data_IF_635431117007
#
_entry.id   IF_635431117007
#
_cell.length_a   1.000
_cell.length_b   1.000
_cell.length_c   1.000
_cell.angle_alpha   90.00
_cell.angle_beta   90.00
_cell.angle_gamma   90.00
#
_symmetry.space_group_name_H-M   'P 1'
#
loop_
_entity.id
_entity.type
_entity.pdbx_description
1 polymer ?
#
# COMPACT_ATOMS: atom_id res chain seq x y z
N UNK A 1 -6.34 10.94 19.17
CA UNK A 1 -7.58 10.28 19.20
C UNK A 1 -8.08 9.42 17.64
N UNK A 2 -7.58 10.31 16.23
CA UNK A 2 -8.13 10.37 15.77
C UNK A 2 -7.26 8.97 14.43
N UNK A 3 -6.05 8.95 14.78
CA UNK A 3 -4.65 8.21 14.56
C UNK A 3 -5.25 7.28 14.46
N UNK A 4 -5.66 6.60 16.08
CA UNK A 4 -5.76 5.24 16.58
C UNK A 4 -6.94 4.56 15.87
N UNK A 5 -8.37 5.20 15.21
CA UNK A 5 -9.22 4.61 14.34
C UNK A 5 -8.43 4.23 13.03
N UNK A 6 -7.33 5.32 12.18
CA UNK A 6 -7.02 4.61 11.17
C UNK A 6 -6.40 3.33 11.13
N UNK A 7 -5.63 3.19 12.27
CA UNK A 7 -4.38 2.04 12.58
C UNK A 7 -5.35 0.63 12.82
N UNK A 8 -6.38 0.88 13.44
CA UNK A 8 -7.56 -0.57 13.45
C UNK A 8 -8.28 -0.52 12.35
N UNK A 9 -8.62 0.29 11.55
CA UNK A 9 -9.27 -0.06 10.52
C UNK A 9 -8.59 -0.54 9.01
N UNK A 10 -7.11 -0.06 9.22
CA UNK A 10 -5.74 -0.50 8.40
C UNK A 10 -5.95 -2.30 8.82
N UNK A 11 -5.56 -2.19 10.07
CA UNK A 11 -5.32 -3.60 10.71
C UNK A 11 -6.73 -4.80 10.22
N UNK A 12 -7.56 -4.18 10.19
CA UNK A 12 -9.33 -4.61 9.87
C UNK A 12 -9.52 -5.25 8.17
N UNK A 13 -8.89 -4.35 7.96
CA UNK A 13 -8.95 -4.19 6.41
C UNK A 13 -8.22 -5.39 5.51
N UNK A 14 -6.59 -5.31 6.62
CA UNK A 14 -5.48 -6.17 6.29
C UNK A 14 -6.05 -7.77 6.79
N UNK A 15 -6.49 -7.74 7.50
CA UNK A 15 -7.06 -9.07 8.25
C UNK A 15 -8.01 -9.85 7.35
N UNK A 16 -8.74 -9.28 7.15
CA UNK A 16 -10.29 -9.26 5.96
C UNK A 16 -9.47 -9.86 4.68
N UNK A 17 -8.48 -8.88 4.14
CA UNK A 17 -8.00 -9.39 2.76
C UNK A 17 -7.35 -10.85 2.71
N UNK A 18 -6.57 -11.54 4.07
CA UNK A 18 -5.80 -12.45 4.36
C UNK A 18 -6.86 -13.34 4.22
N UNK A 19 -8.14 -13.63 5.50
CA UNK A 19 -8.89 -14.48 5.35
C UNK A 19 -10.13 -15.07 4.00
N UNK A 20 -10.03 -13.25 3.52
CA UNK A 20 -10.71 -13.72 1.78
C UNK A 20 -9.79 -14.72 1.30
N UNK A 21 -8.34 -14.88 1.03
CA UNK A 21 -7.38 -15.30 0.57
C UNK A 21 -7.57 -16.53 0.88
N UNK A 22 -7.68 -16.87 2.24
CA UNK A 22 -7.05 -18.24 2.33
C UNK A 22 -8.30 -18.92 2.65
N UNK A 23 -9.62 -18.64 2.49
CA UNK A 23 -11.09 -19.31 2.34
C UNK A 23 -10.95 -20.32 0.95
N UNK A 24 -10.22 -20.16 0.04
CA UNK A 24 -9.66 -21.15 -1.45
C UNK A 24 -9.53 -22.60 -0.71
N UNK A 25 -8.59 -22.48 -0.06
CA UNK A 25 -7.65 -23.40 0.14
C UNK A 25 -8.80 -25.01 0.82
N UNK A 26 -10.15 -24.22 1.85
CA UNK A 26 -10.84 -25.00 2.05
C UNK A 26 -12.53 -25.42 1.37
N UNK A 27 -12.42 -25.17 0.48
CA UNK A 27 -13.62 -25.18 -0.38
C UNK A 27 -12.98 -25.16 -1.70
N UNK A 28 -13.72 -26.43 -2.51
CA UNK A 28 -13.25 -26.98 -3.89
C UNK A 28 -14.27 -26.38 -5.12
N UNK A 29 -15.02 -27.25 -5.70
CA UNK A 29 -15.79 -26.22 -6.70
C UNK A 29 -16.74 -25.43 -6.31
N UNK A 30 -16.08 -24.14 -6.65
CA UNK A 30 -17.52 -22.79 -6.29
C UNK A 30 -18.38 -22.21 -7.34
N UNK A 31 -19.53 -22.09 -7.18
CA UNK A 31 -20.33 -21.53 -8.66
C UNK A 31 -19.03 -20.19 -9.04
N UNK A 32 -19.81 -19.81 -10.72
CA UNK A 32 -19.21 -19.03 -10.88
C UNK A 32 -19.74 -17.42 -10.33
N UNK A 33 -20.39 -17.07 -9.60
CA UNK A 33 -20.93 -15.96 -9.09
C UNK A 33 -20.11 -15.70 -7.82
N UNK A 34 -20.02 -16.92 -6.72
CA UNK A 34 -19.19 -17.01 -5.89
C UNK A 34 -17.90 -16.79 -6.16
N UNK A 35 -16.95 -16.62 -7.34
CA UNK A 35 -15.97 -16.28 -8.27
C UNK A 35 -15.48 -15.13 -8.13
N UNK A 36 -16.62 -14.33 -9.13
CA UNK A 36 -17.16 -13.53 -9.02
C UNK A 36 -16.92 -12.43 -8.07
N UNK A 37 -17.85 -12.80 -7.14
CA UNK A 37 -18.24 -12.18 -5.12
C UNK A 37 -16.63 -12.04 -4.51
N UNK A 38 -15.81 -13.01 -4.80
CA UNK A 38 -14.51 -13.08 -4.14
C UNK A 38 -13.98 -12.47 -4.40
N UNK A 39 -13.81 -12.10 -5.76
CA UNK A 39 -12.76 -10.82 -6.64
C UNK A 39 -13.35 -9.85 -6.07
N UNK A 40 -14.47 -9.48 -6.37
CA UNK A 40 -14.82 -8.44 -5.87
C UNK A 40 -14.36 -7.55 -4.43
N UNK A 41 -14.85 -8.18 -3.95
CA UNK A 41 -14.81 -8.52 -1.85
C UNK A 41 -12.78 -8.30 -2.06
N UNK A 42 -12.04 -9.32 -2.50
CA UNK A 42 -10.62 -9.39 -2.44
C UNK A 42 -9.75 -7.95 -2.82
N UNK A 43 -10.41 -7.61 -4.13
CA UNK A 43 -9.73 -6.84 -4.80
C UNK A 43 -10.44 -5.24 -4.00
N UNK A 44 -11.64 -5.34 -3.38
CA UNK A 44 -11.47 -3.97 -2.44
C UNK A 44 -10.97 -3.63 -1.17
N UNK A 45 -11.02 -5.00 -0.50
CA UNK A 45 -10.20 -5.33 1.25
C UNK A 45 -8.77 -4.94 0.84
N UNK A 46 -8.24 -5.33 -0.68
CA UNK A 46 -6.81 -5.12 -0.92
C UNK A 46 -6.29 -3.72 -1.24
N UNK A 47 -7.31 -3.02 -2.03
CA UNK A 47 -6.89 -1.59 -2.31
C UNK A 47 -7.22 -0.75 -1.26
N UNK A 48 -8.36 -0.85 -0.30
CA UNK A 48 -8.76 -0.13 0.49
C UNK A 48 -7.57 -0.34 1.65
N UNK A 49 -7.38 -1.53 1.99
CA UNK A 49 -6.10 -1.58 2.86
C UNK A 49 -4.74 -0.68 2.49
N UNK A 50 -4.60 -1.07 1.46
CA UNK A 50 -3.27 -0.16 0.15
C UNK A 50 -3.21 1.10 0.73
N UNK A 51 -4.70 2.26 0.41
CA UNK A 51 -5.00 3.14 0.68
C UNK A 51 -4.98 3.40 2.08
N UNK A 52 -5.35 3.18 3.10
CA UNK A 52 -5.19 3.23 4.33
C UNK A 52 -3.57 3.62 4.41
N UNK A 53 -2.59 2.79 4.37
CA UNK A 53 -1.05 2.98 4.77
C UNK A 53 -0.84 4.33 3.74
N UNK A 54 -1.11 4.69 2.63
CA UNK A 54 -1.00 6.02 2.26
C UNK A 54 -1.28 6.78 2.55
N UNK A 55 -2.75 7.04 3.23
CA UNK A 55 -3.27 8.36 3.64
C UNK A 55 -2.53 7.93 5.05
N UNK A 56 -2.17 6.56 5.77
CA UNK A 56 -1.30 7.05 7.27
C UNK A 56 -0.33 7.61 7.29
N UNK A 57 0.67 7.27 6.24
CA UNK A 57 1.87 7.81 5.67
C UNK A 57 1.74 9.06 5.83
N UNK A 58 0.93 9.94 4.34
CA UNK A 58 0.78 10.91 4.17
C UNK A 58 0.06 11.84 5.47
N UNK A 59 -0.40 11.54 6.70
CA UNK A 59 -0.74 11.84 7.94
C UNK A 59 -0.02 12.25 8.48
N UNK A 60 0.99 11.53 8.73
CA UNK A 60 2.17 11.78 9.45
C UNK A 60 2.76 12.72 9.05
N UNK A 61 3.34 12.81 7.40
CA UNK A 61 4.43 13.51 6.94
C UNK A 61 3.55 15.06 7.09
N UNK A 62 2.18 14.97 7.00
CA UNK A 62 1.22 16.02 7.16
C UNK A 62 1.70 17.25 8.26
N UNK A 63 1.56 15.96 9.61
CA UNK A 63 1.19 16.60 10.77
C UNK A 63 2.68 17.28 11.11
N UNK A 64 3.84 16.60 10.65
CA UNK A 64 5.34 17.23 10.47
C UNK A 64 5.55 18.12 9.61
N UNK A 65 4.45 18.37 8.75
CA UNK A 65 4.72 19.49 7.85
C UNK A 65 4.10 20.82 8.44
N UNK A 66 2.67 20.65 9.76
CA UNK A 66 1.76 21.37 9.90
C UNK A 66 2.58 22.18 11.53
N UNK A 67 3.49 21.46 11.81
CA UNK A 67 4.11 22.19 13.03
C UNK A 67 4.98 22.83 13.34
N UNK A 68 4.58 24.04 13.87
CA UNK A 68 5.09 25.21 13.83
C UNK A 68 6.51 25.41 13.94
N UNK A 69 7.08 24.76 15.20
CA UNK A 69 8.79 24.02 15.38
C UNK A 69 9.47 23.64 14.36
N UNK A 70 8.95 23.40 13.31
CA UNK A 70 9.56 22.00 12.25
C UNK A 70 9.34 22.90 10.95
N UNK A 71 8.33 23.86 10.63
CA UNK A 71 7.97 24.81 9.54
C UNK A 71 8.94 25.12 8.72
N UNK A 72 9.98 25.51 9.30
CA UNK A 72 11.12 25.82 8.66
C UNK A 72 11.84 25.28 7.72
N UNK A 73 11.60 23.78 8.00
CA UNK A 73 12.83 23.09 7.98
C UNK A 73 11.73 22.34 6.50
N UNK A 74 10.73 23.01 6.33
CA UNK A 74 9.68 22.55 5.07
C UNK A 74 9.34 24.16 4.01
N UNK A 75 9.29 23.47 2.88
CA UNK A 75 9.19 24.78 1.65
C UNK A 75 7.65 24.53 1.34
N UNK A 76 6.65 25.39 1.07
CA UNK A 76 5.68 25.82 0.18
C UNK A 76 4.97 24.51 -0.42
N UNK A 77 6.12 24.06 -1.43
CA UNK A 77 6.02 23.59 -2.58
C UNK A 77 6.36 22.18 -2.09
N UNK A 78 6.64 22.14 -0.79
CA UNK A 78 6.82 21.08 -0.73
C UNK A 78 5.22 20.13 0.40
N UNK A 79 4.65 20.70 0.91
CA UNK A 79 3.49 20.50 1.58
C UNK A 79 2.66 20.47 0.29
N UNK A 80 2.56 21.22 -0.63
CA UNK A 80 1.34 21.33 -2.17
C UNK A 80 1.65 20.14 -3.29
N UNK A 81 3.06 19.79 -3.00
CA UNK A 81 3.43 18.30 -3.84
C UNK A 81 2.78 16.79 -2.74
N UNK A 82 3.26 17.18 -1.83
CA UNK A 82 2.39 16.03 -0.80
C UNK A 82 0.71 15.76 -0.66
N UNK A 83 0.49 17.01 -0.94
CA UNK A 83 -1.20 17.33 -0.85
C UNK A 83 -1.57 16.22 -2.67
N UNK A 84 -1.21 16.93 -3.34
CA UNK A 84 -0.87 16.48 -4.78
C UNK A 84 -0.30 14.98 -4.99
N UNK A 85 0.33 14.17 -4.09
CA UNK A 85 0.92 13.08 -4.46
C UNK A 85 -0.40 12.20 -3.48
N UNK A 86 -0.47 12.82 -2.71
CA UNK A 86 -1.95 11.50 -2.01
C UNK A 86 -3.08 11.75 -2.81
N UNK A 87 -3.48 12.49 -3.87
CA UNK A 87 -4.65 12.43 -4.57
C UNK A 87 -3.94 11.84 -5.84
N UNK A 88 -3.66 11.50 -5.89
CA UNK A 88 -2.55 10.59 -7.14
C UNK A 88 -3.01 9.74 -6.85
N UNK A 89 -2.35 8.92 -5.86
CA UNK A 89 -2.28 7.49 -5.06
C UNK A 89 -3.76 7.33 -5.08
N UNK A 90 -4.82 7.93 -4.73
CA UNK A 90 -6.14 8.17 -4.26
C UNK A 90 -6.55 7.23 -5.59
N UNK A 91 -6.34 8.38 -6.60
CA UNK A 91 -6.62 8.16 -8.34
C UNK A 91 -6.28 6.88 -8.91
N UNK A 92 -4.97 6.64 -8.72
CA UNK A 92 -4.79 5.35 -9.12
C UNK A 92 -5.59 3.93 -8.23
N UNK A 93 -5.05 3.83 -7.11
CA UNK A 93 -5.22 2.70 -5.90
C UNK A 93 -7.03 2.52 -6.74
N UNK A 94 -7.99 3.42 -6.87
CA UNK A 94 -9.50 3.14 -7.20
C UNK A 94 -9.38 2.91 -8.91
N UNK A 95 -8.52 3.42 -9.68
CA UNK A 95 -8.34 3.05 -11.19
C UNK A 95 -8.35 1.25 -11.20
N UNK A 96 -7.62 1.40 -10.07
CA UNK A 96 -6.60 -0.34 -10.54
C UNK A 96 -7.87 -0.93 -9.65
N UNK A 97 -8.11 -0.57 -8.70
CA UNK A 97 -9.25 -1.45 -7.77
C UNK A 97 -10.82 -1.82 -9.12
N UNK A 98 -11.28 -1.01 -9.84
CA UNK A 98 -12.09 -0.88 -10.83
C UNK A 98 -11.49 -1.82 -11.85
N UNK A 99 -10.67 -1.83 -12.49
CA UNK A 99 -9.82 -2.59 -13.37
C UNK A 99 -10.07 -4.26 -12.92
N UNK A 100 -9.69 -4.64 -11.36
CA UNK A 100 -9.51 -5.69 -11.10
C UNK A 100 -10.98 -6.10 -10.66
N UNK A 101 -11.69 -5.37 -10.36
CA UNK A 101 -13.22 -5.85 -10.29
C UNK A 101 -13.83 -6.08 -11.34
N UNK A 102 -13.40 -5.55 -12.86
CA UNK A 102 -13.92 -5.68 -13.94
C UNK A 102 -13.52 -7.05 -14.64
N UNK A 103 -12.48 -7.64 -13.79
CA UNK A 103 -12.49 -9.26 -14.71
C UNK A 103 -13.10 -10.51 -14.22
N UNK A 104 -13.53 -10.76 -15.57
CA UNK A 104 -14.13 -11.70 -15.51
C UNK A 104 -13.28 -13.51 -15.17
N UNK A 105 -13.94 -13.66 -13.96
CA UNK A 105 -13.20 -14.82 -13.42
C UNK A 105 -14.06 -16.08 -13.47
N UNK A 106 -13.44 -17.42 -13.47
CA UNK A 106 -14.54 -18.71 -13.65
C UNK A 106 -13.93 -19.70 -12.51
N UNK A 107 -14.53 -20.83 -12.07
CA UNK A 107 -14.86 -21.55 -11.28
C UNK A 107 -14.01 -22.98 -11.46
N UNK A 108 -13.05 -23.23 -11.28
CA UNK A 108 -11.97 -24.45 -11.81
C UNK A 108 -12.07 -25.41 -10.45
N UNK A 109 -11.23 -26.75 -10.76
CA UNK A 109 -11.41 -27.83 -9.99
C UNK A 109 -10.57 -27.08 -8.79
N UNK A 110 -9.72 -26.49 -9.24
CA UNK A 110 -8.34 -26.10 -8.25
C UNK A 110 -8.71 -24.73 -7.16
N UNK A 111 -9.97 -24.01 -7.90
CA UNK A 111 -10.49 -22.52 -7.29
C UNK A 111 -10.85 -21.48 -8.46
N UNK A 112 -10.70 -20.19 -7.99
CA UNK A 112 -11.59 -19.24 -8.84
C UNK A 112 -10.59 -19.04 -10.11
N UNK A 113 -10.96 -19.26 -11.64
CA UNK A 113 -9.49 -18.83 -12.07
C UNK A 113 -9.50 -18.11 -12.89
N UNK A 114 -9.45 -17.30 -14.24
CA UNK A 114 -9.18 -16.51 -15.20
C UNK A 114 -10.33 -17.40 -16.50
N UNK A 115 -11.55 -16.59 -16.91
CA UNK A 115 -11.90 -17.27 -18.18
C UNK A 115 -11.29 -17.39 -19.37
N UNK A 116 -10.63 -16.66 -19.72
CA UNK A 116 -9.79 -16.41 -20.87
C UNK A 116 -8.74 -16.41 -20.63
N UNK A 117 -7.64 -17.40 -21.19
CA UNK A 117 -6.03 -17.60 -21.02
C UNK A 117 -5.61 -16.21 -21.76
N UNK A 118 -6.31 -16.06 -22.96
CA UNK A 118 -5.62 -14.58 -24.04
C UNK A 118 -5.45 -13.49 -23.06
N UNK A 119 -6.37 -13.34 -21.94
CA UNK A 119 -6.35 -11.81 -21.15
C UNK A 119 -4.91 -12.10 -19.89
N UNK A 120 -4.58 -13.23 -19.77
CA UNK A 120 -3.60 -13.59 -19.06
C UNK A 120 -1.71 -12.50 -19.54
N UNK A 121 -1.60 -12.20 -20.64
CA UNK A 121 -0.08 -11.72 -20.94
C UNK A 121 -1.05 -9.83 -20.41
N UNK A 122 -2.42 -9.37 -20.88
CA UNK A 122 -2.63 -8.09 -20.56
C UNK A 122 -2.31 -8.07 -19.47
N UNK A 123 -3.48 -8.75 -18.51
CA UNK A 123 -3.13 -9.34 -17.03
C UNK A 123 -1.64 -9.17 -16.14
N UNK A 124 -0.98 -9.49 -16.78
CA UNK A 124 0.41 -9.92 -16.27
C UNK A 124 1.30 -8.30 -16.47
N UNK A 125 1.20 -7.92 -17.62
CA UNK A 125 1.71 -6.38 -18.15
C UNK A 125 1.11 -4.86 -16.89
N UNK A 126 -0.17 -5.49 -17.05
CA UNK A 126 -1.55 -4.03 -16.09
C UNK A 126 -0.80 -4.33 -14.57
N UNK A 127 -0.64 -5.52 -14.17
CA UNK A 127 0.03 -6.35 -12.32
C UNK A 127 1.56 -5.55 -12.58
N UNK A 128 2.63 -6.05 -13.49
CA UNK A 128 4.04 -5.09 -13.58
C UNK A 128 3.82 -3.69 -13.47
N UNK A 129 2.70 -3.07 -14.33
CA UNK A 129 2.48 -1.60 -14.32
C UNK A 129 2.57 -1.12 -12.75
N UNK A 130 1.32 -1.91 -12.16
CA UNK A 130 0.61 -1.57 -10.80
C UNK A 130 1.97 -1.75 -10.11
N UNK A 131 2.82 -2.70 -10.14
CA UNK A 131 3.90 -2.90 -9.07
C UNK A 131 4.98 -1.58 -9.04
N UNK A 132 5.44 -1.40 -10.64
CA UNK A 132 6.28 -0.01 -10.75
C UNK A 132 5.70 1.41 -10.70
N UNK A 133 4.69 1.24 -10.89
CA UNK A 133 4.27 2.43 -9.52
C UNK A 133 4.04 2.76 -8.62
N UNK A 134 3.74 1.46 -7.83
CA UNK A 134 3.24 1.36 -6.50
C UNK A 134 4.75 1.33 -5.99
N UNK A 135 5.99 0.38 -6.42
CA UNK A 135 7.09 0.75 -6.26
C UNK A 135 7.86 3.04 -5.93
N UNK A 136 7.28 3.08 -7.14
CA UNK A 136 7.49 4.74 -7.35
C UNK A 136 6.70 5.36 -6.16
N UNK A 137 5.91 5.29 -6.21
CA UNK A 137 5.15 6.27 -5.36
C UNK A 137 5.86 6.17 -3.81
N UNK A 138 5.90 4.51 -3.12
CA UNK A 138 6.76 4.81 -1.88
C UNK A 138 7.99 5.68 -1.79
N UNK A 139 9.04 5.18 -2.86
CA UNK A 139 9.66 5.84 -2.98
C UNK A 139 10.10 7.42 -2.74
N UNK A 140 8.90 8.08 -3.74
CA UNK A 140 8.69 8.73 -3.26
C UNK A 140 8.37 9.82 -1.99
N UNK A 141 7.15 8.92 -1.43
CA UNK A 141 6.77 9.25 -0.24
C UNK A 141 7.97 9.20 0.74
N UNK A 142 8.84 8.55 0.87
CA UNK A 142 10.00 8.31 1.75
C UNK A 142 11.05 9.61 1.40
N UNK A 143 10.92 9.67 0.22
CA UNK A 143 12.11 10.97 -0.14
C UNK A 143 11.48 12.02 0.51
N UNK A 144 10.27 12.53 0.04
CA UNK A 144 9.89 13.73 1.07
C UNK A 144 9.45 13.54 2.35
N UNK A 145 9.20 12.61 2.83
CA UNK A 145 9.69 12.20 4.40
C UNK A 145 10.83 12.53 5.41
N UNK A 146 12.48 12.03 4.09
CA UNK A 146 13.62 12.15 4.48
C UNK A 146 14.36 13.32 3.87
N UNK A 147 13.57 14.38 2.85
CA UNK A 147 13.67 15.62 2.66
C UNK A 147 14.13 16.59 4.11
N UNK A 148 13.51 16.72 5.08
CA UNK A 148 14.00 17.48 6.42
C UNK A 148 15.34 17.17 6.59
N UNK A 149 15.77 16.11 6.68
CA UNK A 149 16.80 15.41 7.52
C UNK A 149 18.43 15.96 6.36
N UNK A 150 17.76 16.12 5.14
CA UNK A 150 18.78 16.52 4.40
C UNK A 150 19.46 17.70 4.82
N UNK A 151 18.11 18.63 4.73
CA UNK A 151 18.56 20.07 5.30
C UNK A 151 18.85 20.67 6.69
N UNK A 152 18.47 19.40 7.68
CA UNK A 152 18.88 19.52 8.91
C UNK A 152 20.37 19.37 9.66
N UNK A 153 21.07 20.32 9.49
CA UNK A 153 22.84 19.97 9.83
C UNK A 153 22.22 19.60 11.57
N UNK A 154 23.07 18.58 12.00
CA UNK A 154 22.96 17.94 13.24
C UNK A 154 23.54 18.95 13.81
N UNK A 155 24.61 19.92 14.00
CA UNK A 155 25.09 21.01 14.84
C UNK A 155 23.96 21.83 14.78
N UNK A 156 23.29 22.69 14.39
CA UNK A 156 22.43 23.88 14.76
C UNK A 156 20.93 23.74 14.99
N UNK A 157 20.47 22.04 15.13
CA UNK A 157 19.16 21.59 15.66
C UNK A 157 18.88 21.07 16.87
N UNK A 158 18.31 21.65 17.49
CA UNK A 158 18.10 20.97 19.08
C UNK A 158 18.17 19.33 19.18
N UNK A 159 18.46 18.94 19.80
CA UNK A 159 18.30 17.24 19.57
C UNK A 159 17.39 16.42 19.82
N UNK A 160 16.34 17.35 20.35
CA UNK A 160 15.35 16.24 20.74
C UNK A 160 14.51 16.28 19.54
N UNK A 161 14.25 17.78 18.48
CA UNK A 161 13.65 17.61 17.16
C UNK A 161 14.33 16.90 16.14
N UNK A 162 16.23 16.95 16.41
CA UNK A 162 16.66 16.15 15.54
C UNK A 162 16.05 14.38 15.40
N UNK A 163 15.93 13.87 16.70
CA UNK A 163 15.44 12.48 16.96
C UNK A 163 14.44 12.31 16.53
N UNK A 164 13.44 13.35 17.04
CA UNK A 164 11.95 13.19 16.87
C UNK A 164 12.03 13.06 14.83
N UNK A 165 12.80 13.67 14.32
CA UNK A 165 12.35 13.78 12.51
C UNK A 165 12.99 11.86 12.49
N UNK A 166 14.21 12.15 12.58
CA UNK A 166 14.79 10.22 12.32
C UNK A 166 13.82 9.58 13.26
N UNK A 167 13.33 9.57 14.09
CA UNK A 167 12.62 8.66 14.27
C UNK A 167 11.42 8.18 13.48
N UNK A 168 10.65 9.28 13.04
CA UNK A 168 9.23 9.10 12.08
C UNK A 168 10.15 8.48 10.72
N UNK A 169 11.37 8.96 10.37
CA UNK A 169 11.78 8.31 8.86
C UNK A 169 12.02 6.51 9.17
N UNK A 170 12.70 6.60 10.52
CA UNK A 170 13.10 5.08 10.54
C UNK A 170 12.22 4.31 10.39
N UNK A 171 10.94 4.51 11.20
CA UNK A 171 9.35 4.29 11.27
C UNK A 171 9.13 3.94 9.98
N UNK A 172 8.91 5.09 9.22
CA UNK A 172 8.29 4.81 7.75
C UNK A 172 9.01 3.97 6.76
N UNK A 173 10.34 4.16 7.17
CA UNK A 173 11.40 3.03 6.54
C UNK A 173 11.05 1.89 6.51
N UNK A 174 10.97 1.20 7.94
CA UNK A 174 10.63 0.14 8.32
C UNK A 174 9.06 -0.74 8.01
N UNK A 175 8.21 0.05 7.24
CA UNK A 175 6.90 -0.13 6.69
C UNK A 175 7.46 -0.04 5.05
N UNK A 176 7.63 0.98 4.64
CA UNK A 176 8.27 1.23 3.44
C UNK A 176 8.67 0.03 2.54
N UNK A 177 9.98 -0.33 3.38
CA UNK A 177 10.83 -1.34 2.56
C UNK A 177 10.54 -2.79 2.48
N UNK A 178 9.96 -3.10 3.60
CA UNK A 178 9.05 -5.06 3.42
C UNK A 178 8.18 -4.64 2.56
N UNK A 179 6.95 -3.55 2.29
CA UNK A 179 6.48 -4.14 1.29
C UNK A 179 7.20 -3.41 -0.33
N UNK A 180 8.27 -2.66 -0.18
CA UNK A 180 8.44 -2.79 -2.03
C UNK A 180 9.35 -4.09 -1.93
N UNK A 181 10.20 -4.51 -1.12
CA UNK A 181 11.36 -5.97 -1.44
C UNK A 181 9.76 -7.32 -1.67
N UNK A 182 8.74 -6.84 -1.32
CA UNK A 182 7.33 -8.19 -1.51
C UNK A 182 7.08 -8.18 -2.66
N UNK A 183 7.13 -6.50 -3.40
CA UNK A 183 6.71 -6.39 -4.62
C UNK A 183 7.34 -6.68 -5.62
N UNK A 184 8.83 -6.45 -5.29
CA UNK A 184 9.90 -6.87 -6.29
C UNK A 184 9.99 -8.28 -6.43
N UNK A 185 9.67 -8.96 -5.45
CA UNK A 185 9.69 -10.58 -4.61
C UNK A 185 8.76 -10.97 -6.37
N UNK A 186 7.73 -10.11 -5.87
CA UNK A 186 6.43 -10.74 -6.96
C UNK A 186 7.00 -10.40 -8.71
N UNK A 187 7.90 -9.36 -8.67
CA UNK A 187 8.20 -9.02 -9.90
C UNK A 187 9.25 -10.14 -10.64
N UNK A 188 9.77 -10.71 -10.04
CA UNK A 188 10.55 -12.09 -9.91
C UNK A 188 10.09 -12.97 -10.27
N UNK A 189 9.09 -13.69 -9.37
CA UNK A 189 8.13 -14.74 -9.27
C UNK A 189 7.55 -15.11 -10.79
N UNK A 190 7.22 -14.08 -11.27
CA UNK A 190 6.11 -14.30 -12.44
C UNK A 190 4.32 -14.77 -12.37
N UNK A 191 3.63 -14.29 -13.10
CA UNK A 191 2.42 -13.94 -12.63
C UNK A 191 1.41 -14.98 -12.00
N UNK A 192 1.79 -15.89 -11.43
CA UNK A 192 1.04 -17.08 -10.33
C UNK A 192 0.90 -16.22 -8.62
N UNK A 193 1.82 -15.47 -8.22
CA UNK A 193 1.48 -15.30 -7.08
C UNK A 193 1.07 -14.05 -6.37
N UNK A 194 -0.35 -13.51 -7.04
CA UNK A 194 -1.43 -12.82 -6.23
C UNK A 194 -1.78 -12.56 -4.85
N UNK A 195 -2.09 -13.81 -4.68
CA UNK A 195 -2.35 -14.08 -3.19
C UNK A 195 -0.95 -14.12 -2.17
N UNK A 196 -0.11 -14.70 -2.81
CA UNK A 196 1.23 -13.95 -1.92
C UNK A 196 1.61 -12.90 -1.33
N UNK A 197 1.11 -11.85 -2.44
CA UNK A 197 1.22 -10.33 -2.37
C UNK A 197 0.40 -10.06 -1.61
N UNK A 198 -0.88 -10.91 -1.09
CA UNK A 198 -1.84 -10.02 -0.55
C UNK A 198 -1.64 -10.30 0.56
N UNK A 199 -1.23 -11.58 1.38
CA UNK A 199 -0.67 -11.91 2.39
C UNK A 199 0.54 -11.38 2.91
N UNK A 200 1.85 -11.42 2.16
CA UNK A 200 2.99 -10.52 2.45
C UNK A 200 2.72 -8.82 2.94
N UNK A 201 1.82 -7.88 2.07
CA UNK A 201 1.35 -6.82 2.25
C UNK A 201 0.64 -6.77 3.58
N UNK A 202 -0.01 -7.67 3.96
CA UNK A 202 -0.97 -7.27 4.95
C UNK A 202 0.00 -7.65 6.24
N UNK A 203 0.75 -8.62 6.32
CA UNK A 203 1.92 -8.67 7.53
C UNK A 203 2.70 -7.51 7.63
N UNK A 204 3.11 -7.14 6.45
CA UNK A 204 4.10 -5.67 6.54
C UNK A 204 2.86 -4.73 7.21
N UNK A 205 1.68 -4.42 7.10
CA UNK A 205 0.84 -3.29 7.18
C UNK A 205 0.63 -3.28 8.82
N UNK A 206 0.54 -4.94 9.37
CA UNK A 206 0.72 -4.94 10.80
C UNK A 206 2.05 -3.77 11.20
N UNK A 207 3.05 -4.22 10.68
CA UNK A 207 3.89 -3.82 11.04
C UNK A 207 4.08 -2.34 11.35
N UNK A 208 3.43 -1.69 9.94
CA UNK A 208 3.62 -0.63 9.59
C UNK A 208 2.39 0.77 10.92
N UNK A 209 1.19 -0.31 11.34
CA UNK A 209 0.65 0.22 12.47
C UNK A 209 1.14 0.07 14.10
N UNK A 210 2.38 -0.38 14.23
CA UNK A 210 3.02 -0.59 15.51
C UNK A 210 4.15 0.64 15.27
N UNK A 211 4.78 0.64 14.51
CA UNK A 211 6.09 2.11 14.06
C UNK A 211 5.52 2.76 14.30
#
# INVERSE_FOLDING_TARGET
MRVNHLYFVTIMLALLSCLMAYFEMGFGYLSNEWCDVKNYLHSIFFFSGLLCIFVLLWFRQHSFYSDPLLKHYTCRLLRYLSTIMIGIICGFLVAFCVYFCLINVKSHPAGCGIKNEKDRPQRSNVMALFIYVYITLHAILLALMAFPLSKTKRENTAPDVYSAIRRMVVCSTLCVVPNVASALVLLYLSSTTYVYFSSVTTTNNLICTFA
#
